data_IF_283789268281
#
_entry.id   IF_283789268281
#
_cell.length_a   1.000
_cell.length_b   1.000
_cell.length_c   1.000
_cell.angle_alpha   90.00
_cell.angle_beta   90.00
_cell.angle_gamma   90.00
#
_symmetry.space_group_name_H-M   'P 1'
#
loop_
_entity.id
_entity.type
_entity.pdbx_description
1 polymer ?
#
# COMPACT_ATOMS: atom_id res chain seq x y z
N UNK A 1 10.10 -12.61 -8.41
CA UNK A 1 10.90 -12.59 -6.69
C UNK A 1 10.11 -12.13 -5.55
N UNK A 2 10.23 -13.39 -4.77
CA UNK A 2 9.30 -13.46 -3.75
C UNK A 2 9.99 -12.46 -2.33
N UNK A 3 8.77 -11.64 -1.77
CA UNK A 3 9.49 -11.41 -0.73
C UNK A 3 8.62 -11.56 0.67
N UNK A 4 8.29 -12.79 0.33
CA UNK A 4 7.68 -13.31 1.78
C UNK A 4 8.83 -13.60 3.22
N UNK A 5 7.88 -13.99 4.25
CA UNK A 5 8.89 -14.50 5.15
C UNK A 5 9.38 -15.96 4.92
N UNK A 6 9.15 -16.55 3.72
CA UNK A 6 9.43 -17.99 3.64
C UNK A 6 11.15 -18.20 3.43
N UNK A 7 11.75 -19.29 3.39
CA UNK A 7 13.51 -19.45 3.68
C UNK A 7 14.19 -19.07 2.36
N UNK A 8 13.14 -19.61 1.46
CA UNK A 8 13.32 -19.53 -0.06
C UNK A 8 12.61 -18.18 -1.02
N UNK A 9 12.20 -17.09 0.19
CA UNK A 9 12.31 -15.47 -0.57
C UNK A 9 13.89 -15.19 -0.86
N UNK A 10 13.75 -13.83 -1.20
CA UNK A 10 14.99 -12.91 -1.25
C UNK A 10 15.18 -12.35 0.15
N UNK A 11 14.38 -12.53 0.96
CA UNK A 11 14.31 -11.55 2.31
C UNK A 11 14.74 -12.95 3.20
N UNK A 12 14.74 -13.88 3.20
CA UNK A 12 15.20 -15.43 3.53
C UNK A 12 16.26 -15.70 3.32
N UNK A 13 16.76 -15.83 2.43
CA UNK A 13 17.98 -16.23 1.63
C UNK A 13 18.74 -15.18 1.57
N UNK A 14 18.64 -14.18 1.77
CA UNK A 14 19.94 -12.43 2.03
C UNK A 14 19.10 -12.09 3.24
N UNK A 15 18.83 -12.93 4.71
CA UNK A 15 18.71 -12.46 5.95
C UNK A 15 20.05 -11.75 6.49
N UNK A 16 21.09 -12.40 6.46
CA UNK A 16 22.41 -11.91 7.17
C UNK A 16 22.57 -10.47 6.13
N UNK A 17 22.63 -10.54 4.84
CA UNK A 17 22.71 -8.67 3.96
C UNK A 17 21.88 -7.51 4.37
N UNK A 18 20.22 -8.30 4.49
CA UNK A 18 19.19 -7.47 4.40
C UNK A 18 18.93 -6.70 5.66
N UNK A 19 19.52 -8.20 7.13
CA UNK A 19 18.96 -7.35 8.13
C UNK A 19 17.48 -7.93 7.94
N UNK A 20 16.65 -8.13 7.41
CA UNK A 20 15.15 -8.80 7.58
C UNK A 20 14.31 -7.35 7.62
N UNK A 21 14.93 -6.04 6.55
CA UNK A 21 14.79 -4.60 6.15
C UNK A 21 14.65 -4.63 4.79
N UNK A 22 13.58 -4.46 4.31
CA UNK A 22 13.32 -3.58 2.85
C UNK A 22 12.00 -2.61 2.78
N UNK A 23 12.27 -1.82 1.56
CA UNK A 23 10.97 -0.93 1.02
C UNK A 23 10.41 -1.38 -0.16
N UNK A 24 9.63 -0.73 -0.56
CA UNK A 24 9.14 -0.65 -2.22
C UNK A 24 8.53 0.84 -2.29
N UNK A 25 8.19 1.19 -3.33
CA UNK A 25 7.78 2.72 -3.81
C UNK A 25 6.98 2.35 -5.09
N UNK A 26 6.04 2.28 -5.36
CA UNK A 26 5.19 1.85 -6.53
C UNK A 26 4.43 3.08 -7.06
N UNK A 27 5.01 3.50 -8.34
CA UNK A 27 5.14 4.82 -9.36
C UNK A 27 3.49 4.50 -9.70
N UNK A 28 2.64 5.49 -9.21
CA UNK A 28 1.15 5.75 -10.47
C UNK A 28 1.45 6.36 -11.62
N UNK A 29 2.59 7.36 -12.00
CA UNK A 29 2.75 7.53 -13.17
C UNK A 29 3.80 6.78 -13.76
N UNK A 30 3.28 6.49 -15.79
CA UNK A 30 4.12 5.69 -15.97
C UNK A 30 5.65 6.05 -16.50
N UNK A 31 5.84 7.33 -16.34
CA UNK A 31 6.95 8.33 -17.00
C UNK A 31 8.30 8.00 -15.30
N UNK A 32 7.69 7.59 -14.18
CA UNK A 32 8.62 7.31 -12.75
C UNK A 32 8.28 5.77 -12.73
N UNK A 33 9.72 5.30 -12.44
CA UNK A 33 10.17 4.14 -12.48
C UNK A 33 9.75 4.05 -10.58
N UNK A 34 9.04 2.53 -10.07
CA UNK A 34 8.62 1.76 -9.48
C UNK A 34 10.17 1.24 -8.85
N UNK A 35 10.33 1.29 -7.15
CA UNK A 35 11.73 0.77 -6.89
C UNK A 35 11.88 0.51 -5.52
N UNK A 36 12.61 -0.55 -5.63
CA UNK A 36 12.58 -1.55 -4.08
C UNK A 36 14.21 -1.62 -3.88
N UNK A 37 14.24 -1.53 -2.28
CA UNK A 37 15.59 -1.19 -1.76
C UNK A 37 15.56 -2.46 -0.63
N UNK A 38 16.50 -2.65 0.00
CA UNK A 38 17.10 -3.79 0.76
C UNK A 38 17.73 -3.25 1.98
N UNK A 39 18.08 -3.77 2.78
CA UNK A 39 18.82 -3.59 4.01
C UNK A 39 18.99 -2.60 4.39
N UNK A 40 20.22 -1.34 4.71
CA UNK A 40 20.53 -0.36 5.30
C UNK A 40 20.00 0.89 4.09
N UNK A 41 19.90 0.26 2.89
CA UNK A 41 19.24 1.74 2.13
C UNK A 41 17.48 1.53 2.20
N UNK A 42 16.85 0.66 2.61
CA UNK A 42 15.50 0.39 2.70
C UNK A 42 14.73 1.78 3.91
N UNK A 43 15.95 2.15 4.74
CA UNK A 43 15.47 3.05 6.18
C UNK A 43 14.91 4.52 5.41
N UNK A 44 13.77 4.73 6.12
CA UNK A 44 13.50 6.23 5.48
C UNK A 44 14.30 7.33 6.69
N UNK A 45 15.25 7.76 6.33
CA UNK A 45 16.40 8.71 6.92
C UNK A 45 15.41 9.70 7.73
N UNK A 46 14.29 10.31 7.39
CA UNK A 46 13.69 11.10 8.08
C UNK A 46 12.02 10.44 8.90
N UNK A 47 11.58 10.44 9.76
CA UNK A 47 10.46 10.44 10.62
C UNK A 47 9.62 11.17 10.49
N UNK A 48 9.57 12.61 9.79
CA UNK A 48 8.35 13.55 9.71
C UNK A 48 7.39 12.65 8.85
N UNK A 49 6.15 12.73 8.92
CA UNK A 49 4.96 12.04 7.88
C UNK A 49 5.40 10.59 8.23
N UNK A 50 5.64 9.81 8.69
CA UNK A 50 5.74 8.47 9.10
C UNK A 50 4.75 7.95 10.02
N UNK A 51 4.03 6.72 9.57
CA UNK A 51 3.43 6.45 10.44
C UNK A 51 3.61 4.79 10.58
N UNK A 52 3.16 4.44 11.62
CA UNK A 52 3.74 2.93 11.42
C UNK A 52 2.81 1.89 12.49
N UNK A 53 2.35 0.69 11.15
CA UNK A 53 1.51 -0.46 12.32
C UNK A 53 2.43 -1.57 12.45
N UNK A 54 2.53 -2.17 13.65
CA UNK A 54 2.86 -3.41 13.91
C UNK A 54 2.70 -4.62 12.90
N UNK A 55 3.08 -5.06 12.20
CA UNK A 55 3.09 -6.99 11.76
C UNK A 55 2.11 -7.71 12.66
N UNK A 56 0.96 -8.37 12.48
CA UNK A 56 0.49 -9.57 13.10
C UNK A 56 1.08 -10.53 13.21
N UNK A 57 2.13 -11.18 14.56
CA UNK A 57 3.01 -12.05 14.74
C UNK A 57 2.03 -13.29 15.22
N UNK A 58 0.59 -13.43 15.28
CA UNK A 58 0.16 -14.18 15.87
C UNK A 58 0.39 -15.73 15.34
N UNK A 59 -0.14 -16.79 16.30
CA UNK A 59 0.42 -18.07 15.92
C UNK A 59 -0.40 -18.72 14.78
N UNK A 60 -1.79 -18.11 14.13
CA UNK A 60 -2.41 -18.27 13.27
C UNK A 60 -1.53 -17.55 12.03
N UNK A 61 -1.44 -16.11 12.17
CA UNK A 61 -0.60 -15.65 11.25
C UNK A 61 0.72 -16.29 10.99
N UNK A 62 1.78 -17.07 11.97
CA UNK A 62 2.89 -17.33 11.65
C UNK A 62 2.54 -19.37 10.75
N UNK A 63 1.65 -19.92 10.78
CA UNK A 63 1.39 -20.85 10.40
C UNK A 63 0.54 -20.59 9.00
N UNK A 64 0.18 -19.56 8.46
CA UNK A 64 -0.36 -19.31 7.49
C UNK A 64 0.36 -18.07 6.94
N UNK A 65 1.34 -17.03 7.57
CA UNK A 65 1.97 -16.00 7.22
C UNK A 65 3.29 -15.93 6.92
N UNK A 66 4.05 -17.39 6.95
CA UNK A 66 5.25 -17.38 6.50
C UNK A 66 5.23 -16.88 4.11
N UNK A 67 3.61 -16.56 4.07
CA UNK A 67 3.47 -16.31 3.01
C UNK A 67 3.36 -14.95 2.83
N UNK A 68 2.96 -13.84 3.80
CA UNK A 68 1.87 -12.77 3.93
C UNK A 68 2.66 -11.48 4.82
N UNK A 69 2.07 -10.57 4.75
CA UNK A 69 2.41 -9.28 5.54
C UNK A 69 1.32 -8.99 6.21
N UNK A 70 0.94 -9.05 7.19
CA UNK A 70 -0.58 -9.17 8.00
C UNK A 70 -0.15 -8.06 8.67
N UNK A 71 -1.32 -7.58 8.85
CA UNK A 71 -1.46 -5.69 9.16
C UNK A 71 -3.10 -5.78 9.76
N UNK A 72 -3.14 -5.09 11.23
CA UNK A 72 -4.72 -4.99 11.23
C UNK A 72 -5.37 -3.70 10.99
N UNK A 73 -6.24 -3.81 9.93
CA UNK A 73 -6.80 -1.97 9.36
C UNK A 73 -8.28 -2.49 10.57
N UNK A 74 -8.43 -1.03 11.18
CA UNK A 74 -9.63 -1.11 11.83
C UNK A 74 -10.82 -0.68 11.38
N UNK A 75 -10.45 0.50 10.57
CA UNK A 75 -11.59 1.00 9.73
C UNK A 75 -11.04 1.66 8.35
N UNK A 76 -11.95 2.31 7.69
CA UNK A 76 -11.63 3.38 6.94
C UNK A 76 -12.39 4.70 6.97
N UNK A 77 -11.65 6.09 6.83
CA UNK A 77 -12.70 7.03 6.36
C UNK A 77 -12.64 7.93 5.37
N UNK A 78 -14.03 7.54 4.60
CA UNK A 78 -14.26 8.66 3.39
C UNK A 78 -14.85 10.19 3.95
N UNK A 79 -13.74 10.77 3.12
CA UNK A 79 -13.73 12.36 2.76
C UNK A 79 -13.51 12.81 4.57
N UNK A 80 -14.21 13.15 5.19
CA UNK A 80 -14.26 13.54 6.74
C UNK A 80 -14.76 12.78 7.73
N UNK A 81 -15.46 11.78 7.01
CA UNK A 81 -16.12 10.94 8.07
C UNK A 81 -14.96 9.43 8.34
N UNK A 82 -15.01 9.33 9.35
CA UNK A 82 -14.51 7.90 10.07
C UNK A 82 -15.68 6.86 10.11
N UNK A 83 -15.81 5.60 9.06
CA UNK A 83 -16.66 4.82 9.20
C UNK A 83 -17.01 4.16 10.43
N UNK A 84 -17.97 3.77 11.05
CA UNK A 84 -18.38 2.98 12.18
C UNK A 84 -18.80 1.93 11.96
N UNK A 85 -18.25 0.83 12.19
CA UNK A 85 -18.17 -0.73 12.58
C UNK A 85 -19.55 -1.13 13.48
N UNK A 86 -20.38 -2.14 13.70
CA UNK A 86 -21.69 -2.24 14.58
C UNK A 86 -20.50 -3.38 15.23
N UNK A 87 -19.57 -4.30 14.72
CA UNK A 87 -18.67 -5.27 14.77
C UNK A 87 -17.07 -4.77 14.24
N UNK A 88 -16.31 -5.43 15.80
CA UNK A 88 -14.96 -5.07 15.18
C UNK A 88 -14.49 -5.63 14.10
N UNK A 89 -13.86 -5.68 13.39
CA UNK A 89 -13.80 -6.25 11.85
C UNK A 89 -12.79 -7.87 12.81
N UNK A 90 -13.16 -9.00 12.33
CA UNK A 90 -12.59 -10.02 12.61
C UNK A 90 -12.60 -10.93 11.94
N UNK A 91 -10.98 -11.47 11.64
CA UNK A 91 -11.06 -12.55 10.29
C UNK A 91 -11.36 -13.63 11.06
N UNK A 92 -11.82 -14.77 10.45
CA UNK A 92 -11.99 -16.07 11.51
C UNK A 92 -10.44 -16.98 11.54
N UNK A 93 -10.01 -16.37 10.66
CA UNK A 93 -8.82 -17.25 10.03
C UNK A 93 -7.37 -16.63 10.55
N UNK A 94 -6.96 -15.48 10.57
CA UNK A 94 -6.28 -14.81 11.28
C UNK A 94 -6.11 -13.95 12.47
N UNK A 95 -6.82 -14.49 13.40
CA UNK A 95 -6.81 -13.86 14.94
C UNK A 95 -6.89 -12.04 14.37
N UNK A 96 -6.33 -11.53 15.11
CA UNK A 96 -6.51 -9.98 15.19
C UNK A 96 -5.84 -9.22 14.26
N UNK A 97 -5.25 -10.12 13.03
CA UNK A 97 -4.80 -9.79 11.47
C UNK A 97 -6.21 -9.28 10.77
N UNK A 98 -6.67 -8.60 10.44
CA UNK A 98 -7.55 -7.93 9.43
C UNK A 98 -7.85 -7.91 7.86
N UNK A 99 -6.26 -7.71 7.66
CA UNK A 99 -5.93 -7.84 6.24
C UNK A 99 -4.71 -8.34 5.84
N UNK A 100 -4.09 -8.38 4.64
CA UNK A 100 -2.75 -8.77 3.94
C UNK A 100 -2.07 -7.46 3.08
N UNK A 101 -1.00 -7.12 3.66
CA UNK A 101 -0.30 -6.66 2.39
C UNK A 101 0.08 -7.44 1.61
N UNK A 102 -0.41 -7.34 -0.10
CA UNK A 102 0.02 -8.01 -0.87
C UNK A 102 0.35 -7.14 -2.41
N UNK A 103 1.63 -7.79 -2.59
CA UNK A 103 1.98 -6.68 -3.85
C UNK A 103 1.61 -7.13 -5.26
N UNK A 104 0.97 -8.66 -5.40
CA UNK A 104 0.70 -9.48 -6.45
C UNK A 104 -0.83 -9.48 -6.98
N UNK A 105 -1.55 -8.82 -6.07
CA UNK A 105 -2.72 -8.51 -6.19
C UNK A 105 -3.20 -6.81 -6.61
N UNK A 106 -4.04 -6.86 -7.40
CA UNK A 106 -4.11 -5.49 -8.36
C UNK A 106 -4.83 -4.44 -7.19
N UNK A 107 -6.38 -4.81 -7.06
CA UNK A 107 -6.77 -4.38 -6.21
C UNK A 107 -7.07 -4.48 -4.55
N UNK A 108 -7.59 -3.20 -3.83
CA UNK A 108 -7.89 -3.86 -2.36
C UNK A 108 -8.77 -4.92 -2.01
N UNK A 109 -9.27 -5.44 -1.47
CA UNK A 109 -9.82 -6.59 -1.33
C UNK A 109 -10.83 -5.85 0.49
N UNK A 110 -11.89 -5.37 1.07
CA UNK A 110 -11.96 -5.30 2.01
C UNK A 110 -12.90 -6.45 2.79
N UNK A 111 -12.88 -6.42 3.89
CA UNK A 111 -13.66 -7.36 4.89
C UNK A 111 -15.02 -6.96 4.50
N UNK A 112 -15.93 -7.98 4.15
CA UNK A 112 -17.44 -7.98 3.93
C UNK A 112 -18.04 -6.41 4.61
N UNK A 113 -17.98 -6.53 5.97
CA UNK A 113 -18.33 -5.52 6.57
C UNK A 113 -18.18 -4.11 6.72
N UNK A 114 -16.63 -4.01 6.36
CA UNK A 114 -15.97 -2.76 6.08
C UNK A 114 -16.67 -2.22 4.80
N UNK A 115 -16.13 -3.47 3.65
CA UNK A 115 -17.38 -2.70 2.25
C UNK A 115 -18.67 -2.19 2.29
N UNK A 116 -19.39 -2.69 3.00
CA UNK A 116 -20.79 -2.42 2.95
C UNK A 116 -20.85 -0.68 3.71
N UNK A 117 -20.06 -0.45 4.57
CA UNK A 117 -19.94 0.67 5.16
C UNK A 117 -19.13 1.70 4.37
N UNK A 118 -18.28 1.58 3.84
CA UNK A 118 -17.84 1.79 2.13
C UNK A 118 -18.28 2.51 1.60
N UNK A 119 -19.06 1.51 1.10
CA UNK A 119 -20.46 1.54 -0.44
C UNK A 119 -21.30 2.55 -0.41
N UNK A 120 -21.84 2.38 1.34
CA UNK A 120 -23.18 3.18 1.42
C UNK A 120 -22.40 4.20 1.52
N UNK A 121 -20.94 5.27 2.08
CA UNK A 121 -20.87 6.13 2.40
C UNK A 121 -20.17 6.86 1.05
N UNK A 122 -19.64 5.95 0.26
CA UNK A 122 -18.74 6.66 -0.86
C UNK A 122 -20.31 6.66 -1.46
N UNK A 123 -21.50 6.40 -1.90
CA UNK A 123 -22.34 6.78 -2.58
C UNK A 123 -22.84 7.61 -1.90
N UNK A 124 -23.11 8.51 -0.94
CA UNK A 124 -22.84 9.84 -0.20
C UNK A 124 -22.29 10.93 -0.40
N UNK A 125 -20.84 10.64 -0.18
CA UNK A 125 -19.63 11.74 -0.58
C UNK A 125 -19.49 11.86 -2.34
N UNK A 126 -19.91 11.03 -3.33
CA UNK A 126 -20.38 11.38 -4.15
C UNK A 126 -21.45 12.04 -4.53
N UNK A 127 -22.26 11.90 -4.28
CA UNK A 127 -23.76 12.08 -4.62
C UNK A 127 -23.89 11.92 -5.78
N UNK A 128 -23.54 11.08 -6.53
CA UNK A 128 -24.37 10.40 -7.74
C UNK A 128 -24.64 9.14 -8.07
N UNK A 129 -25.47 8.25 -9.03
CA UNK A 129 -25.71 7.25 -9.14
C UNK A 129 -24.13 6.39 -9.11
N UNK A 130 -24.22 5.25 -8.00
CA UNK A 130 -23.00 4.33 -8.58
C UNK A 130 -23.47 2.98 -9.09
N UNK A 131 -22.37 2.02 -9.81
CA UNK A 131 -22.77 0.71 -9.88
C UNK A 131 -21.79 -0.17 -10.33
N UNK A 132 -21.49 -1.08 -9.91
CA UNK A 132 -20.54 -2.25 -10.00
C UNK A 132 -20.44 -2.80 -11.52
N UNK A 133 -18.83 -2.49 -11.30
CA UNK A 133 -18.23 -3.33 -12.63
C UNK A 133 -18.31 -4.67 -12.16
N UNK A 134 -18.16 -5.95 -13.68
CA UNK A 134 -17.61 -6.95 -13.53
C UNK A 134 -16.43 -7.27 -12.88
N UNK A 135 -15.61 -6.00 -12.59
CA UNK A 135 -14.49 -6.93 -11.17
C UNK A 135 -15.05 -5.90 -9.80
N UNK A 136 -16.21 -5.52 -9.74
CA UNK A 136 -17.21 -5.55 -8.26
C UNK A 136 -16.65 -4.11 -7.82
N UNK A 137 -15.61 -3.58 -8.88
CA UNK A 137 -15.56 -1.63 -8.27
C UNK A 137 -16.40 -0.82 -8.61
N UNK A 138 -16.73 0.09 -7.34
CA UNK A 138 -18.37 0.74 -7.87
C UNK A 138 -17.70 2.33 -8.22
N UNK A 139 -18.50 2.55 -9.85
CA UNK A 139 -18.41 3.09 -10.46
C UNK A 139 -19.17 4.08 -10.65
N UNK A 140 -19.02 5.62 -10.74
CA UNK A 140 -19.98 6.75 -11.70
C UNK A 140 -18.86 7.14 -12.77
N UNK A 141 -20.25 8.06 -13.31
CA UNK A 141 -20.35 9.05 -14.78
C UNK A 141 -19.47 10.00 -13.61
N UNK A 142 -18.32 10.51 -13.56
CA UNK A 142 -17.57 12.05 -13.45
C UNK A 142 -18.41 13.32 -14.22
N UNK A 143 -19.01 13.10 -15.27
CA UNK A 143 -19.30 14.19 -15.69
C UNK A 143 -20.32 14.99 -15.36
N UNK A 144 -21.09 14.54 -14.40
CA UNK A 144 -22.43 14.58 -13.90
C UNK A 144 -22.31 14.77 -12.21
N UNK A 145 -20.52 14.76 -11.61
CA UNK A 145 -20.04 15.79 -10.58
C UNK A 145 -19.08 16.78 -10.57
N UNK A 146 -19.97 17.36 -9.77
CA UNK A 146 -19.11 18.63 -9.23
C UNK A 146 -17.53 18.18 -9.39
N UNK A 147 -16.98 19.29 -9.77
CA UNK A 147 -15.39 19.16 -10.20
C UNK A 147 -14.57 19.26 -8.42
N UNK A 148 -13.97 18.39 -8.20
CA UNK A 148 -13.04 18.14 -6.61
C UNK A 148 -14.27 17.42 -5.84
N UNK A 149 -14.97 16.56 -6.34
CA UNK A 149 -16.14 15.71 -5.32
C UNK A 149 -15.01 14.04 -4.76
N UNK A 150 -14.13 13.81 -5.31
CA UNK A 150 -13.27 12.44 -5.25
C UNK A 150 -13.16 12.87 -3.47
N UNK A 151 -13.97 12.14 -2.65
CA UNK A 151 -13.60 11.94 -1.20
C UNK A 151 -11.94 11.57 -0.95
N UNK A 152 -11.17 12.10 -0.27
CA UNK A 152 -9.88 11.54 0.79
C UNK A 152 -10.70 10.18 1.44
N UNK A 153 -9.63 8.85 0.81
CA UNK A 153 -9.46 7.71 1.95
C UNK A 153 -8.11 7.61 2.57
N UNK A 154 -8.89 7.39 3.54
CA UNK A 154 -8.03 7.13 5.00
C UNK A 154 -7.99 5.58 5.56
N UNK A 155 -6.98 4.90 5.32
CA UNK A 155 -7.07 3.46 5.95
C UNK A 155 -6.42 3.75 7.01
N UNK A 156 -7.78 2.99 8.33
CA UNK A 156 -6.94 3.72 9.57
C UNK A 156 -6.47 1.85 10.51
N UNK A 157 -4.87 1.96 10.53
CA UNK A 157 -4.14 0.32 10.92
C UNK A 157 -4.03 0.96 12.39
N UNK A 158 -3.87 -0.15 13.34
CA UNK A 158 -3.44 -0.31 14.34
C UNK A 158 -1.93 0.20 14.97
N UNK A 159 -2.22 0.72 16.22
CA UNK A 159 -1.18 1.90 16.25
C UNK A 159 -0.96 3.26 15.99
N UNK A 160 -2.66 3.88 15.71
CA UNK A 160 -3.04 4.88 15.04
C UNK A 160 -2.21 5.25 13.62
N UNK A 161 -2.08 4.73 12.96
CA UNK A 161 -1.40 5.06 12.02
C UNK A 161 -2.27 5.15 11.20
N UNK A 162 -2.57 6.34 10.39
CA UNK A 162 -3.38 7.14 9.67
C UNK A 162 -2.90 7.04 7.97
N UNK A 163 -3.20 6.25 7.43
CA UNK A 163 -2.53 6.34 5.85
C UNK A 163 -3.30 6.31 4.93
N UNK A 164 -3.23 7.85 4.49
CA UNK A 164 -4.21 8.36 3.17
C UNK A 164 -4.19 7.62 2.01
N UNK A 165 -4.83 7.11 1.61
CA UNK A 165 -4.43 6.34 0.03
C UNK A 165 -4.31 7.71 -0.99
N UNK A 166 -3.29 7.56 -2.15
CA UNK A 166 -3.05 8.07 -3.04
C UNK A 166 -4.67 8.05 -4.10
N UNK A 167 -4.91 9.45 -4.55
CA UNK A 167 -6.27 9.81 -5.18
C UNK A 167 -5.88 8.59 -6.65
N UNK A 168 -4.63 8.57 -7.30
CA UNK A 168 -4.31 7.63 -8.36
C UNK A 168 -4.65 6.38 -7.67
N UNK A 169 -4.30 5.90 -6.91
CA UNK A 169 -4.34 4.45 -6.45
C UNK A 169 -6.37 4.06 -6.16
N UNK A 170 -6.92 5.32 -5.25
CA UNK A 170 -7.88 4.54 -5.40
C UNK A 170 -8.73 4.93 -6.67
N UNK A 171 -8.87 5.88 -7.46
CA UNK A 171 -9.52 6.29 -8.51
C UNK A 171 -8.92 6.02 -9.63
N UNK A 172 -9.86 5.13 -10.49
CA UNK A 172 -9.26 4.51 -11.38
C UNK A 172 -10.47 5.06 -13.03
N UNK A 173 -9.59 5.36 -14.22
CA UNK A 173 -10.58 5.80 -15.30
C UNK A 173 -10.82 4.74 -16.23
N UNK A 174 -11.93 4.96 -16.38
CA UNK A 174 -12.87 3.43 -17.63
C UNK A 174 -12.99 3.74 -18.93
N UNK A 175 -12.56 5.24 -19.04
CA UNK A 175 -13.09 5.96 -20.39
C UNK A 175 -14.14 6.29 -20.10
N UNK A 176 -15.07 7.50 -21.29
CA UNK A 176 -16.53 7.90 -21.52
C UNK A 176 -17.08 8.57 -20.37
N UNK A 177 -15.94 9.26 -19.10
CA UNK A 177 -16.10 10.06 -17.95
C UNK A 177 -16.06 9.15 -16.92
N UNK A 178 -16.18 7.54 -17.11
CA UNK A 178 -16.40 6.55 -15.83
C UNK A 178 -15.33 6.84 -15.22
N UNK A 179 -15.48 6.53 -13.54
CA UNK A 179 -14.32 6.62 -12.62
C UNK A 179 -14.73 5.46 -11.76
N UNK A 180 -14.01 4.46 -11.43
CA UNK A 180 -14.07 3.62 -10.53
C UNK A 180 -13.03 3.70 -8.75
N UNK A 181 -14.03 2.75 -8.34
CA UNK A 181 -12.60 2.89 -7.25
C UNK A 181 -11.94 1.20 -6.68
N UNK A 182 -10.29 1.45 -6.69
CA UNK A 182 -9.97 0.13 -6.67
C UNK A 182 -10.05 -0.11 -5.11
N UNK A 183 -11.35 -0.13 -4.31
CA UNK A 183 -11.85 -0.92 -3.31
C UNK A 183 -12.98 -1.84 -3.71
N UNK A 184 -12.60 -3.12 -3.07
CA UNK A 184 -13.83 -3.97 -3.46
C UNK A 184 -14.28 -5.03 -2.70
N UNK A 185 -14.96 -5.34 -2.59
CA UNK A 185 -15.53 -6.50 -1.77
C UNK A 185 -14.13 -7.82 -1.65
N UNK A 186 -13.91 -8.05 -0.64
CA UNK A 186 -13.90 -9.51 -0.86
C UNK A 186 -14.84 -10.41 -1.32
N UNK A 187 -14.38 -12.05 -1.99
CA UNK A 187 -15.81 -13.02 -2.41
C UNK A 187 -14.86 -14.48 -1.54
N UNK A 188 -16.15 -14.90 -1.50
CA UNK A 188 -15.78 -16.14 -0.80
C UNK A 188 -14.90 -16.93 -1.63
N UNK A 189 -14.51 -16.47 -2.71
CA UNK A 189 -13.04 -17.45 -3.37
C UNK A 189 -12.12 -16.99 -2.79
N UNK A 190 -11.70 -15.91 -2.25
CA UNK A 190 -10.66 -14.95 -1.92
C UNK A 190 -10.38 -15.31 -0.79
N UNK A 191 -11.85 -15.36 0.38
CA UNK A 191 -11.78 -15.10 2.15
C UNK A 191 -10.84 -14.18 2.62
N UNK A 192 -10.04 -13.54 2.40
CA UNK A 192 -8.88 -12.93 2.80
C UNK A 192 -8.95 -11.64 2.36
N UNK A 193 -9.20 -10.68 3.39
CA UNK A 193 -9.12 -9.11 3.14
C UNK A 193 -7.34 -9.30 2.21
N UNK A 194 -6.87 -8.09 1.04
CA UNK A 194 -6.10 -7.74 0.68
C UNK A 194 -6.12 -6.37 0.69
N UNK A 195 -4.55 -5.94 0.76
CA UNK A 195 -4.03 -4.56 0.62
C UNK A 195 -3.64 -4.81 -0.66
N UNK A 196 -3.80 -4.35 -1.46
CA UNK A 196 -3.64 -4.67 -2.76
C UNK A 196 -2.80 -3.54 -3.57
N UNK A 197 -1.78 -3.84 -4.18
CA UNK A 197 -0.90 -2.45 -5.19
C UNK A 197 -1.60 -1.32 -5.21
N UNK A 198 -2.89 -1.05 -5.57
CA UNK A 198 -3.39 0.45 -5.98
C UNK A 198 -3.42 0.79 -4.93
N UNK A 199 -3.72 0.48 -3.62
CA UNK A 199 -3.38 1.02 -2.54
C UNK A 199 -2.19 1.44 -1.47
N UNK A 200 -0.93 0.95 -2.21
CA UNK A 200 0.17 1.01 -1.84
C UNK A 200 1.16 1.91 -2.49
N UNK A 201 0.66 2.35 -3.77
CA UNK A 201 0.84 3.17 -4.80
C UNK A 201 1.30 4.58 -4.50
N UNK A 202 2.44 5.76 -4.81
CA UNK A 202 3.13 6.61 -4.16
C UNK A 202 2.70 6.57 -2.55
N UNK A 203 2.88 5.33 -1.81
CA UNK A 203 3.70 5.56 -0.67
C UNK A 203 5.58 4.50 -0.80
N UNK A 204 6.02 5.26 0.38
CA UNK A 204 7.05 3.97 0.66
C UNK A 204 6.38 3.67 1.89
N UNK A 205 6.56 2.25 1.79
CA UNK A 205 6.16 0.80 2.64
C UNK A 205 7.99 0.26 2.80
N UNK A 206 8.11 0.63 3.77
CA UNK A 206 9.24 0.02 4.73
C UNK A 206 9.25 -0.79 5.58
N UNK A 207 9.54 -2.29 5.26
CA UNK A 207 8.98 -3.74 6.40
C UNK A 207 10.26 -3.57 7.22
N UNK A 208 10.05 -3.43 8.96
CA UNK A 208 10.70 -3.58 9.55
C UNK A 208 10.51 -5.16 10.21
N UNK A 209 11.34 -6.17 9.83
CA UNK A 209 10.79 -7.51 10.69
C UNK A 209 11.33 -7.88 11.32
N UNK A 210 12.89 -6.79 11.99
CA UNK A 210 13.00 -7.11 13.10
C UNK A 210 12.58 -6.44 14.56
N UNK A 211 11.70 -5.25 14.37
CA UNK A 211 10.92 -4.48 15.08
C UNK A 211 9.24 -5.05 14.92
N UNK A 212 9.56 -5.44 13.91
CA UNK A 212 7.90 -6.50 13.15
C UNK A 212 6.85 -5.15 13.18
N UNK A 213 7.50 -4.26 12.46
CA UNK A 213 6.50 -3.28 12.02
C UNK A 213 6.43 -3.45 10.25
N UNK A 214 5.36 -2.48 9.77
CA UNK A 214 5.42 -1.76 8.43
C UNK A 214 5.78 0.10 8.62
N UNK A 215 6.33 0.68 8.19
CA UNK A 215 6.22 2.05 8.30
C UNK A 215 5.54 2.42 7.14
N UNK A 216 4.45 3.33 6.82
CA UNK A 216 4.26 4.04 5.75
C UNK A 216 5.02 5.55 5.75
N UNK A 217 5.39 5.96 4.78
CA UNK A 217 5.45 7.79 4.31
C UNK A 217 4.40 7.61 3.25
N UNK A 218 3.94 8.97 3.40
CA UNK A 218 3.60 9.29 2.31
C UNK A 218 3.99 10.80 1.79
N UNK A 219 5.18 10.90 0.17
CA UNK A 219 5.79 11.54 -0.01
C UNK A 219 5.14 13.22 0.11
N UNK A 220 3.79 13.11 -0.34
CA UNK A 220 2.82 14.51 -0.13
C UNK A 220 3.29 15.44 1.17
N UNK A 221 3.47 15.16 2.09
CA UNK A 221 3.55 15.31 3.28
C UNK A 221 4.88 16.54 3.78
N UNK A 222 6.00 15.77 2.92
CA UNK A 222 7.19 17.14 2.86
C UNK A 222 8.01 17.68 1.50
N UNK A 223 7.61 18.93 1.56
CA UNK A 223 8.74 19.32 -0.12
C UNK A 223 10.12 19.04 0.02
N UNK A 224 10.64 17.90 1.06
CA UNK A 224 11.91 17.54 1.01
C UNK A 224 12.11 16.28 -0.13
N UNK A 225 12.94 16.33 -1.00
CA UNK A 225 13.54 15.17 -1.95
C UNK A 225 14.15 14.25 -1.46
N UNK A 226 13.64 12.75 -1.25
CA UNK A 226 14.09 11.68 -0.51
C UNK A 226 14.92 11.17 -1.46
N UNK A 227 16.48 10.89 -1.17
CA UNK A 227 17.41 9.94 -2.10
C UNK A 227 17.89 9.04 -1.54
N UNK A 228 17.68 7.67 -1.72
CA UNK A 228 18.31 6.69 -1.65
C UNK A 228 19.44 6.65 -2.25
N UNK A 229 20.81 5.72 -2.01
CA UNK A 229 21.50 5.09 -3.01
C UNK A 229 21.29 4.47 -3.65
N UNK A 230 21.55 4.35 -5.35
CA UNK A 230 21.67 3.62 -6.20
C UNK A 230 22.97 2.55 -5.97
N UNK A 231 22.50 0.99 -5.91
CA UNK A 231 23.99 0.02 -5.77
C UNK A 231 23.05 -1.03 -6.79
N UNK A 232 23.08 -0.78 -8.11
CA UNK A 232 23.03 -2.37 -8.75
C UNK A 232 23.43 -3.69 -7.73
N UNK A 233 22.46 -4.41 -7.88
CA UNK A 233 22.21 -5.79 -7.27
C UNK A 233 22.20 -6.97 -8.03
N UNK A 234 24.01 -6.76 -8.76
CA UNK A 234 24.00 -8.23 -9.57
C UNK A 234 23.99 -9.21 -9.04
N UNK A 235 22.84 -10.28 -9.01
CA UNK A 235 23.03 -11.08 -8.62
C UNK A 235 23.58 -12.50 -9.25
N UNK A 236 24.86 -12.40 -8.86
CA UNK A 236 25.39 -13.29 -9.84
C UNK A 236 25.44 -14.47 -8.98
N UNK A 237 25.17 -15.85 -9.32
CA UNK A 237 25.06 -17.37 -8.80
C UNK A 237 26.61 -17.86 -9.25
N UNK A 238 27.56 -17.42 -8.26
CA UNK A 238 28.65 -18.08 -7.86
C UNK A 238 29.89 -17.25 -8.42
N UNK A 239 30.13 -16.14 -7.83
CA UNK A 239 32.09 -15.73 -6.70
C UNK A 239 31.36 -13.84 -6.93
N UNK A 240 31.77 -13.77 -5.62
CA UNK A 240 32.12 -12.30 -5.32
C UNK A 240 33.55 -12.01 -6.43
N UNK A 241 33.32 -10.73 -7.16
CA UNK A 241 34.15 -10.08 -7.45
C UNK A 241 33.00 -8.17 -7.33
N UNK A 242 34.05 -7.62 -6.11
CA UNK A 242 33.32 -6.17 -6.09
C UNK A 242 34.00 -5.20 -7.46
N UNK A 243 33.06 -5.35 -8.18
CA UNK A 243 33.24 -4.24 -9.28
C UNK A 243 32.41 -2.44 -8.97
N UNK A 244 33.49 -1.43 -8.13
CA UNK A 244 33.14 0.12 -7.87
C UNK A 244 33.22 0.34 -9.58
N UNK A 245 32.18 0.28 -10.07
CA UNK A 245 32.01 1.41 -11.28
C UNK A 245 31.77 2.27 -10.95
N UNK A 246 32.87 3.54 -11.16
CA UNK A 246 32.36 5.12 -11.19
C UNK A 246 31.42 5.23 -12.20
N UNK A 247 30.02 5.29 -12.04
CA UNK A 247 29.08 6.14 -12.74
C UNK A 247 28.58 6.78 -11.74
N UNK A 248 28.02 8.43 -12.58
CA UNK A 248 28.31 9.91 -11.34
C UNK A 248 27.06 9.39 -10.66
N UNK A 249 27.38 9.98 -9.27
CA UNK A 249 26.09 10.07 -8.01
C UNK A 249 25.37 10.59 -8.39
N UNK A 250 23.97 10.20 -8.56
CA UNK A 250 22.79 10.26 -9.02
C UNK A 250 22.06 9.90 -7.77
N UNK A 251 21.30 10.82 -7.13
CA UNK A 251 20.32 10.81 -5.98
C UNK A 251 19.39 10.38 -6.55
N UNK A 252 19.03 9.11 -5.69
CA UNK A 252 17.11 8.91 -6.30
C UNK A 252 16.23 10.30 -6.16
N UNK A 253 15.31 9.88 -6.71
CA UNK A 253 13.97 11.17 -6.59
C UNK A 253 12.88 10.17 -6.07
N UNK A 254 11.98 10.73 -5.13
CA UNK A 254 10.68 9.99 -4.67
C UNK A 254 10.11 9.24 -6.25
N UNK A 255 9.37 8.29 -5.84
CA UNK A 255 8.80 7.64 -6.98
C UNK A 255 7.15 8.26 -6.81
N UNK A 256 7.11 9.54 -6.86
CA UNK A 256 6.09 10.69 -6.90
C UNK A 256 6.26 11.64 -7.59
N UNK A 257 5.24 11.90 -9.03
CA UNK A 257 5.69 13.07 -9.63
C UNK A 257 5.49 14.04 -8.82
N UNK A 258 6.13 15.23 -8.65
CA UNK A 258 5.98 16.40 -7.72
C UNK A 258 5.29 17.11 -9.04
N UNK A 259 3.75 16.70 -9.05
CA UNK A 259 2.92 17.84 -10.16
C UNK A 259 2.38 18.29 -9.23
N UNK A 260 1.56 19.85 -9.41
CA UNK A 260 1.38 20.38 -7.67
C UNK A 260 0.14 20.25 -7.89
N UNK A 261 -0.71 19.64 -6.78
CA UNK A 261 -1.80 19.34 -6.45
C UNK A 261 -1.84 20.23 -5.41
N UNK A 262 -1.58 21.59 -5.79
CA UNK A 262 -1.87 23.12 -5.07
C UNK A 262 -1.95 23.90 -6.52
N UNK A 263 -3.20 24.05 -7.10
CA UNK A 263 -3.53 25.42 -7.69
C UNK A 263 -4.95 24.97 -7.43
N UNK A 264 -5.67 26.49 -7.21
CA UNK A 264 -7.32 26.32 -6.87
C UNK A 264 -8.18 25.47 -6.18
#
# INVERSE_FOLDING_TARGET
>A
MGLSLASFSIIGQLRSQVAGKFAHCFSSSPNISSRIAFGPDAMIPYPYGVVSTPLDSSVAARIIGNFGYWLTLETLSVGNKRLLLEKPLHTYWFGNATIVADTGTYYTYLPFELYDAFEKEMRKAIGAPMTKNEYGQLCYNESGVEVGRRPRIVAHFAGNADVELSPKGVYEEWGNGVVCVTLVSETDDINMPIFGVKSQMDHVLYYDLVDNNLHSRFPFLSSAPYSMREREIEIEIGRERERESQSGGGAWRPCVAVDGFLDS
#
